data_IF_782535096559
#
_entry.id   IF_782535096559
#
_cell.length_a   1.000
_cell.length_b   1.000
_cell.length_c   1.000
_cell.angle_alpha   90.00
_cell.angle_beta   90.00
_cell.angle_gamma   90.00
#
_symmetry.space_group_name_H-M   'P 1'
#
loop_
_entity.id
_entity.type
_entity.pdbx_description
1 polymer ?
#
# COMPACT_ATOMS: atom_id res chain seq x y z
N UNK A 1 5.76 15.55 -18.64
CA UNK A 1 5.15 14.44 -18.16
C UNK A 1 4.00 13.99 -18.24
N UNK A 2 3.93 12.49 -18.06
CA UNK A 2 2.57 11.55 -17.83
C UNK A 2 2.25 11.84 -16.45
N UNK A 3 0.99 12.32 -16.31
CA UNK A 3 0.17 12.46 -15.12
C UNK A 3 -0.02 10.73 -14.55
N UNK A 4 0.13 10.93 -13.27
CA UNK A 4 -0.30 9.35 -12.62
C UNK A 4 -1.25 8.58 -12.85
N UNK A 5 -1.56 7.41 -12.84
CA UNK A 5 -2.72 6.79 -12.73
C UNK A 5 -3.04 6.63 -11.21
N UNK A 6 -3.87 7.13 -10.85
CA UNK A 6 -4.42 6.98 -9.50
C UNK A 6 -5.87 6.44 -9.09
N UNK A 7 -5.98 5.08 -9.05
CA UNK A 7 -7.36 4.16 -8.72
C UNK A 7 -8.43 4.86 -7.88
N UNK A 8 -7.24 5.09 -6.62
CA UNK A 8 -8.27 4.86 -5.49
C UNK A 8 -7.12 6.21 -4.12
N UNK A 9 -7.74 6.80 -3.66
CA UNK A 9 -7.59 6.93 -2.50
C UNK A 9 -8.20 6.59 -1.90
N UNK A 10 -7.60 6.29 -0.30
CA UNK A 10 -8.18 5.44 1.15
C UNK A 10 -7.72 6.35 2.34
N UNK A 11 -8.42 6.81 3.44
CA UNK A 11 -8.06 7.03 4.38
C UNK A 11 -8.22 5.93 5.70
N UNK A 12 -7.60 5.16 6.12
CA UNK A 12 -7.30 3.79 7.28
C UNK A 12 -6.21 4.12 8.22
N UNK A 13 -6.51 4.55 9.24
CA UNK A 13 -5.71 4.47 10.62
C UNK A 13 -4.63 3.39 10.84
N UNK A 14 -5.17 2.23 10.08
CA UNK A 14 -4.24 0.94 10.34
C UNK A 14 -3.49 0.64 8.71
N UNK A 15 -3.66 1.27 8.23
CA UNK A 15 -2.83 1.62 6.08
C UNK A 15 -3.74 0.03 5.82
N UNK A 16 -2.29 -0.58 5.68
CA UNK A 16 -2.30 -1.93 5.25
C UNK A 16 -2.75 -3.16 6.29
N UNK A 17 -3.34 -3.79 6.02
CA UNK A 17 -3.52 -4.97 7.69
C UNK A 17 -4.47 -5.60 6.57
N UNK A 18 -4.49 -7.12 6.94
CA UNK A 18 -5.13 -8.23 7.23
C UNK A 18 -5.27 -8.80 5.21
N UNK A 19 -6.83 -8.89 5.19
CA UNK A 19 -6.83 -9.21 3.63
C UNK A 19 -7.37 -7.76 3.31
N UNK A 20 -7.69 -6.80 3.73
CA UNK A 20 -7.94 -5.73 3.24
C UNK A 20 -7.74 -4.74 2.17
N UNK A 21 -6.43 -4.66 2.52
CA UNK A 21 -5.17 -4.03 0.90
C UNK A 21 -5.60 -4.95 0.18
N UNK A 22 -5.84 -6.20 -0.01
CA UNK A 22 -5.32 -6.75 -0.62
C UNK A 22 -7.03 -6.80 -1.85
N UNK A 23 -8.11 -6.80 -0.87
CA UNK A 23 -9.32 -6.63 -1.47
C UNK A 23 -9.64 -5.28 -2.63
N UNK A 24 -8.85 -4.33 -1.87
CA UNK A 24 -9.04 -3.17 -2.70
C UNK A 24 -8.05 -3.02 -4.10
N UNK A 25 -6.96 -3.69 -3.51
CA UNK A 25 -5.72 -3.66 -5.15
C UNK A 25 -6.38 -4.31 -6.14
N UNK A 26 -6.99 -5.85 -5.45
CA UNK A 26 -7.80 -6.67 -6.56
C UNK A 26 -8.66 -6.63 -7.51
N UNK A 27 -9.44 -5.48 -6.90
CA UNK A 27 -10.73 -5.22 -7.44
C UNK A 27 -10.43 -3.99 -7.82
N UNK A 28 -10.11 -3.19 -8.34
CA UNK A 28 -9.53 -2.02 -9.08
C UNK A 28 -8.77 -2.33 -10.01
N UNK A 29 -7.91 -3.51 -9.89
CA UNK A 29 -6.74 -3.59 -11.02
C UNK A 29 -5.70 -3.01 -10.32
N UNK A 30 -5.05 -2.66 -9.54
CA UNK A 30 -3.94 -1.78 -8.97
C UNK A 30 -2.55 -2.57 -9.08
N UNK A 31 -1.63 -2.37 -9.52
CA UNK A 31 -0.32 -3.13 -9.64
C UNK A 31 0.38 -2.62 -8.05
N UNK A 32 0.72 -1.36 -8.23
CA UNK A 32 1.34 -0.49 -6.91
C UNK A 32 0.47 -0.12 -6.04
N UNK A 33 0.84 -0.36 -4.45
CA UNK A 33 0.04 0.50 -3.24
C UNK A 33 0.74 1.74 -3.23
N UNK A 34 0.95 3.06 -2.63
CA UNK A 34 1.58 4.02 -2.03
C UNK A 34 1.27 4.27 -0.83
N UNK A 35 1.41 3.92 0.47
CA UNK A 35 1.50 4.35 1.99
C UNK A 35 1.90 6.13 2.04
N UNK A 36 1.41 6.13 2.61
CA UNK A 36 1.78 7.72 2.97
C UNK A 36 1.58 8.12 4.32
N UNK A 37 2.47 8.17 5.26
CA UNK A 37 2.59 8.15 6.52
C UNK A 37 4.28 8.04 6.93
N UNK A 38 4.32 9.01 7.39
CA UNK A 38 5.56 9.82 8.10
C UNK A 38 6.09 9.23 9.15
N UNK A 39 4.81 8.37 10.02
CA UNK A 39 5.68 7.19 11.16
C UNK A 39 6.26 6.19 10.43
N UNK A 40 5.02 5.55 9.58
CA UNK A 40 5.55 4.43 8.80
C UNK A 40 6.72 4.14 7.95
N UNK A 41 6.72 5.37 7.30
CA UNK A 41 8.13 5.53 6.37
C UNK A 41 9.31 5.49 6.95
N UNK A 42 9.23 6.07 8.47
CA UNK A 42 10.32 5.68 9.20
C UNK A 42 10.74 4.88 10.20
N UNK A 43 9.32 3.77 9.72
CA UNK A 43 9.38 2.27 10.89
C UNK A 43 9.95 0.83 9.96
N UNK A 44 11.00 0.63 10.04
CA UNK A 44 11.00 -0.61 9.14
C UNK A 44 10.18 -1.73 9.28
N UNK A 45 9.77 -1.73 10.84
CA UNK A 45 9.08 -3.56 11.27
C UNK A 45 7.98 -2.91 10.53
N UNK A 46 7.44 -2.10 10.16
CA UNK A 46 5.94 -1.86 10.10
C UNK A 46 5.67 -1.88 8.66
N UNK A 47 6.70 -1.47 8.19
CA UNK A 47 6.82 -1.52 6.56
C UNK A 47 7.17 -3.16 6.00
N UNK A 48 7.93 -3.79 6.65
CA UNK A 48 8.39 -5.39 6.23
C UNK A 48 6.86 -5.74 6.81
N UNK A 49 6.02 -5.78 7.88
CA UNK A 49 4.85 -6.48 8.01
C UNK A 49 3.82 -5.96 7.02
N UNK A 50 3.77 -5.08 6.60
CA UNK A 50 2.64 -4.43 5.21
C UNK A 50 3.30 -4.93 4.18
N UNK A 51 4.82 -5.09 3.64
CA UNK A 51 5.46 -5.87 2.90
C UNK A 51 4.83 -7.08 2.41
N UNK A 52 4.92 -8.20 3.41
CA UNK A 52 4.40 -8.92 2.98
C UNK A 52 3.39 -9.63 2.69
N UNK A 53 2.06 -8.91 2.99
CA UNK A 53 1.07 -8.61 1.88
C UNK A 53 0.93 -8.20 0.49
N UNK A 54 2.05 -7.62 0.05
CA UNK A 54 2.40 -7.26 -1.13
C UNK A 54 2.71 -8.37 -1.91
N UNK A 55 4.28 -8.75 -1.20
CA UNK A 55 4.66 -9.99 -1.68
C UNK A 55 3.57 -11.45 -1.85
N UNK A 56 2.74 -11.35 -0.63
CA UNK A 56 2.07 -12.67 -0.77
C UNK A 56 1.10 -12.56 -2.05
N UNK A 57 0.82 -11.34 -2.62
CA UNK A 57 -0.60 -11.02 -3.61
C UNK A 57 -0.06 -10.33 -4.45
N UNK A 58 1.54 -10.12 -5.20
CA UNK A 58 2.28 -10.47 -5.86
C UNK A 58 1.84 -8.52 -6.80
N UNK A 59 1.88 -7.81 -5.82
CA UNK A 59 1.64 -6.43 -6.06
C UNK A 59 2.65 -5.61 -5.27
N UNK A 60 3.20 -4.17 -6.17
CA UNK A 60 4.02 -3.09 -5.50
C UNK A 60 3.58 -2.81 -4.28
N UNK A 61 4.28 -2.57 -2.97
CA UNK A 61 4.33 -1.36 -2.16
C UNK A 61 5.28 -0.53 -2.13
N UNK A 62 4.92 0.67 -1.40
CA UNK A 62 5.88 2.17 -1.08
C UNK A 62 5.58 2.74 -0.28
N UNK A 63 6.41 3.26 0.28
CA UNK A 63 6.27 3.71 1.52
C UNK A 63 6.88 5.63 1.43
N UNK A 64 6.21 6.16 1.74
CA UNK A 64 6.91 7.76 1.79
C UNK A 64 6.17 8.54 2.96
N UNK A 65 6.73 10.18 3.15
CA UNK A 65 6.29 10.83 4.45
C UNK A 65 5.63 11.67 3.46
#
# INVERSE_FOLDING_TARGET
MSSPNILLTRIDNRLVHGQFGVTWTSTIGANLLVVVDDVVANDYIQQKLMGITAETYGFGIRFFT
#
